data_IF_202821028978
#
_entry.id   IF_202821028978
#
_cell.length_a   1.000
_cell.length_b   1.000
_cell.length_c   1.000
_cell.angle_alpha   90.00
_cell.angle_beta   90.00
_cell.angle_gamma   90.00
#
_symmetry.space_group_name_H-M   'P 1'
#
loop_
_entity.id
_entity.type
_entity.pdbx_description
1 polymer ?
#
# COMPACT_ATOMS: atom_id res chain seq x y z
N UNK A 1 40.34 -17.24 4.30
CA UNK A 1 39.56 -17.93 4.69
C UNK A 1 39.22 -19.41 3.46
N UNK A 2 39.22 -20.24 3.70
CA UNK A 2 39.27 -21.66 2.70
C UNK A 2 37.65 -21.64 2.36
N UNK A 3 38.00 -22.05 0.83
CA UNK A 3 36.54 -22.08 0.42
C UNK A 3 35.32 -22.98 0.72
N UNK A 4 35.73 -23.92 1.34
CA UNK A 4 34.94 -24.82 2.03
C UNK A 4 34.24 -24.23 3.07
N UNK A 5 35.07 -23.26 4.22
CA UNK A 5 34.15 -22.81 4.97
C UNK A 5 33.41 -21.36 4.88
N UNK A 6 33.65 -21.00 3.61
CA UNK A 6 32.71 -20.16 2.78
C UNK A 6 31.23 -20.75 2.41
N UNK A 7 31.57 -21.66 1.67
CA UNK A 7 30.08 -23.11 1.38
C UNK A 7 29.10 -23.52 2.44
N UNK A 8 30.34 -23.73 3.51
CA UNK A 8 29.65 -24.05 5.15
C UNK A 8 28.33 -22.74 5.39
N UNK A 9 29.34 -21.46 5.60
CA UNK A 9 28.21 -20.44 5.87
C UNK A 9 27.00 -19.74 5.29
N UNK A 10 27.51 -20.36 4.12
CA UNK A 10 26.29 -19.89 3.26
C UNK A 10 25.15 -20.87 3.15
N UNK A 11 25.74 -22.00 2.82
CA UNK A 11 24.42 -22.72 3.31
C UNK A 11 23.67 -22.91 4.81
N UNK A 12 23.91 -22.70 5.75
CA UNK A 12 23.95 -22.16 7.11
C UNK A 12 22.64 -21.46 6.95
N UNK A 13 23.14 -20.20 6.37
CA UNK A 13 22.43 -18.53 6.34
C UNK A 13 21.14 -19.22 5.39
N UNK A 14 20.93 -19.99 4.04
CA UNK A 14 20.07 -19.97 3.45
C UNK A 14 19.00 -21.77 4.28
N UNK A 15 19.57 -22.34 5.06
CA UNK A 15 18.72 -22.70 5.87
C UNK A 15 18.06 -22.15 6.83
N UNK A 16 18.53 -21.32 7.03
CA UNK A 16 18.42 -20.15 8.59
C UNK A 16 17.26 -19.25 8.09
N UNK A 17 17.44 -18.75 6.81
CA UNK A 17 16.44 -17.89 5.94
C UNK A 17 15.04 -18.45 5.48
N UNK A 18 15.15 -19.41 5.23
CA UNK A 18 13.81 -20.50 4.68
C UNK A 18 12.91 -21.34 6.12
N UNK A 19 13.83 -21.30 7.40
CA UNK A 19 13.42 -21.76 8.19
C UNK A 19 12.18 -20.52 8.94
N UNK A 20 13.10 -19.40 8.79
CA UNK A 20 12.85 -17.79 9.25
C UNK A 20 11.46 -17.74 8.15
N UNK A 21 11.54 -17.34 7.31
CA UNK A 21 10.29 -16.86 6.11
C UNK A 21 9.26 -18.26 6.10
N UNK A 22 9.33 -19.57 6.64
CA UNK A 22 8.43 -20.58 6.58
C UNK A 22 7.95 -19.87 8.03
N UNK A 23 8.44 -19.54 8.96
CA UNK A 23 7.85 -19.56 10.12
C UNK A 23 6.53 -18.05 9.93
N UNK A 24 7.17 -16.61 9.28
CA UNK A 24 6.52 -15.65 9.32
C UNK A 24 5.39 -16.10 8.34
N UNK A 25 5.49 -17.06 7.34
CA UNK A 25 4.61 -17.52 6.33
C UNK A 25 3.33 -18.21 7.47
N UNK A 26 3.69 -18.97 8.19
CA UNK A 26 2.45 -19.95 9.11
C UNK A 26 2.18 -18.92 9.87
N UNK A 27 2.58 -17.81 10.51
CA UNK A 27 2.02 -16.88 11.56
C UNK A 27 0.61 -15.93 10.88
N UNK A 28 1.36 -15.61 9.46
CA UNK A 28 0.13 -14.54 8.73
C UNK A 28 -0.61 -15.51 7.94
N UNK A 29 -0.83 -16.65 7.63
CA UNK A 29 -1.33 -17.37 7.47
C UNK A 29 -2.78 -17.68 8.45
N UNK A 30 -2.34 -18.10 9.62
CA UNK A 30 -3.00 -18.29 10.83
C UNK A 30 -3.84 -16.78 11.57
N UNK A 31 -3.25 -15.44 11.01
CA UNK A 31 -3.77 -14.81 11.45
C UNK A 31 -5.19 -14.05 11.16
N UNK A 32 -5.57 -13.26 12.36
CA UNK A 32 -7.25 -12.58 11.81
C UNK A 32 -6.91 -11.38 10.81
N UNK A 33 -5.40 -10.78 10.89
CA UNK A 33 -5.54 -9.84 9.23
C UNK A 33 -5.45 -10.71 8.43
N UNK A 34 -4.86 -11.83 8.18
CA UNK A 34 -4.73 -12.42 6.93
C UNK A 34 -6.37 -13.00 6.49
N UNK A 35 -6.87 -13.22 7.10
CA UNK A 35 -8.23 -13.62 7.55
C UNK A 35 -9.81 -12.80 6.82
N UNK A 36 -9.40 -11.49 7.64
CA UNK A 36 -10.14 -10.15 7.38
C UNK A 36 -9.72 -9.35 5.65
N UNK A 37 -7.98 -9.79 5.69
CA UNK A 37 -7.88 -8.98 4.09
C UNK A 37 -7.96 -10.05 2.75
N UNK A 38 -8.47 -11.79 2.95
CA UNK A 38 -8.69 -12.52 2.20
C UNK A 38 -10.48 -12.27 1.88
N UNK A 39 -11.29 -12.28 2.83
CA UNK A 39 -12.14 -11.73 2.54
C UNK A 39 -12.94 -10.60 2.07
N UNK A 40 -11.56 -9.64 2.28
CA UNK A 40 -12.21 -8.45 1.03
C UNK A 40 -11.27 -8.25 -0.39
N UNK A 41 -10.57 -9.53 -0.46
CA UNK A 41 -10.11 -9.74 -1.75
C UNK A 41 -11.02 -10.76 -2.06
N UNK A 42 -11.96 -11.72 -1.58
CA UNK A 42 -12.70 -12.43 -1.98
C UNK A 42 -13.82 -12.26 -3.29
N UNK A 43 -14.24 -11.00 -3.43
CA UNK A 43 -15.16 -10.59 -4.14
C UNK A 43 -14.14 -10.14 -6.02
N UNK A 44 -12.87 -10.09 -6.13
CA UNK A 44 -12.24 -9.73 -6.68
C UNK A 44 -11.24 -10.87 -7.41
N UNK A 45 -11.26 -12.37 -6.14
CA UNK A 45 -10.33 -13.49 -6.84
C UNK A 45 -10.14 -13.63 -7.94
N UNK A 46 -11.55 -13.92 -8.60
CA UNK A 46 -11.75 -14.69 -10.32
C UNK A 46 -10.79 -13.34 -11.28
N UNK A 47 -10.69 -12.53 -10.82
CA UNK A 47 -10.35 -11.57 -11.76
C UNK A 47 -8.93 -11.03 -11.75
N UNK A 48 -8.49 -11.39 -10.10
CA UNK A 48 -7.23 -11.12 -9.85
C UNK A 48 -5.86 -12.33 -10.95
N UNK A 49 -5.54 -11.53 -12.04
CA UNK A 49 -4.40 -12.71 -12.43
C UNK A 49 -3.02 -12.67 -12.25
N UNK A 50 -2.53 -11.33 -11.40
CA UNK A 50 -1.33 -11.07 -11.43
C UNK A 50 -1.26 -9.76 -9.68
N UNK A 51 0.29 -10.20 -9.63
CA UNK A 51 0.59 -9.09 -8.25
C UNK A 51 1.53 -8.14 -8.47
N UNK A 52 1.63 -6.81 -8.55
CA UNK A 52 2.46 -6.71 -8.87
C UNK A 52 3.05 -5.39 -7.25
N UNK A 53 4.31 -6.29 -6.96
CA UNK A 53 5.08 -6.03 -5.80
C UNK A 53 6.16 -4.86 -6.02
N UNK A 54 6.10 -3.73 -5.75
CA UNK A 54 7.52 -2.88 -5.14
C UNK A 54 7.51 -2.57 -3.91
N UNK A 55 8.63 -1.73 -3.13
CA UNK A 55 9.47 -1.21 -2.31
C UNK A 55 9.42 -2.73 -1.10
N UNK A 56 9.69 -3.83 -1.39
CA UNK A 56 9.96 -4.97 -0.19
C UNK A 56 10.87 -5.11 0.56
N UNK A 57 12.12 -4.25 0.32
CA UNK A 57 13.23 -4.18 1.42
C UNK A 57 13.97 -5.80 0.74
N UNK A 58 14.67 -5.48 1.99
CA UNK A 58 15.69 -6.68 2.04
C UNK A 58 15.50 -8.09 2.88
N UNK A 59 14.20 -8.87 2.30
CA UNK A 59 13.99 -9.54 3.14
C UNK A 59 15.27 -10.66 3.50
N UNK A 60 16.28 -11.04 3.18
CA UNK A 60 17.43 -11.70 3.89
C UNK A 60 17.89 -10.97 5.09
N UNK A 61 17.78 -9.69 5.18
CA UNK A 61 18.70 -9.18 6.15
C UNK A 61 17.68 -8.29 7.00
N UNK A 62 16.47 -7.92 6.43
CA UNK A 62 15.80 -7.28 7.55
C UNK A 62 13.97 -8.07 7.69
N UNK A 63 13.99 -8.25 9.21
CA UNK A 63 12.80 -9.23 9.60
C UNK A 63 11.62 -8.10 8.86
N UNK A 64 11.14 -6.98 8.93
CA UNK A 64 10.16 -6.33 8.25
C UNK A 64 9.84 -6.99 6.84
N UNK A 65 10.86 -6.72 6.20
CA UNK A 65 11.03 -6.80 4.34
C UNK A 65 10.50 -8.59 4.78
N UNK A 66 11.35 -9.16 5.49
CA UNK A 66 10.38 -10.82 5.29
C UNK A 66 9.06 -11.14 5.92
N UNK A 67 8.61 -10.63 6.52
CA UNK A 67 7.09 -10.27 6.69
C UNK A 67 6.61 -10.04 5.49
N UNK A 68 6.77 -8.75 5.12
CA UNK A 68 6.15 -8.53 3.99
C UNK A 68 6.52 -9.67 2.92
N UNK A 69 7.22 -10.20 2.50
CA UNK A 69 7.49 -11.22 1.31
C UNK A 69 6.73 -12.45 1.87
N UNK A 70 6.44 -12.45 3.30
CA UNK A 70 5.51 -13.97 3.69
C UNK A 70 4.30 -13.28 3.26
N UNK A 71 3.86 -12.44 3.70
CA UNK A 71 2.66 -12.09 3.05
C UNK A 71 2.20 -11.66 1.55
N UNK A 72 3.44 -11.68 0.97
CA UNK A 72 3.09 -11.66 -0.65
C UNK A 72 2.62 -13.27 -0.88
N UNK A 73 3.47 -14.02 -0.46
CA UNK A 73 3.86 -15.47 -1.05
C UNK A 73 2.45 -16.16 -0.55
N UNK A 74 1.75 -15.70 0.64
CA UNK A 74 0.23 -16.20 1.36
C UNK A 74 -0.62 -15.57 0.10
N UNK A 75 -0.28 -14.59 0.08
CA UNK A 75 -1.42 -13.55 -1.21
C UNK A 75 -1.39 -14.86 -2.43
N UNK A 76 0.07 -14.78 -2.74
CA UNK A 76 -0.24 -15.44 -4.49
C UNK A 76 -1.00 -16.95 -4.13
N UNK A 77 -0.73 -18.26 -2.96
CA UNK A 77 -1.32 -18.98 -3.14
C UNK A 77 -2.69 -18.40 -3.02
N UNK A 78 -3.13 -17.72 -2.33
CA UNK A 78 -4.48 -17.32 -2.01
C UNK A 78 -5.27 -17.07 -3.28
N UNK A 79 -4.91 -16.34 -3.61
CA UNK A 79 -5.15 -15.78 -5.33
C UNK A 79 -5.27 -17.01 -6.39
N UNK A 80 -4.09 -18.02 -6.34
CA UNK A 80 -3.91 -19.26 -6.82
C UNK A 80 -2.26 -19.40 -7.69
N UNK A 81 -2.67 -20.47 -8.42
CA UNK A 81 -1.28 -20.92 -8.58
C UNK A 81 -0.54 -20.61 -9.86
N UNK A 82 -1.56 -19.69 -10.68
CA UNK A 82 -1.58 -19.39 -12.02
C UNK A 82 -0.89 -17.64 -11.84
N UNK A 83 -1.77 -17.31 -10.79
CA UNK A 83 -1.04 -15.86 -10.57
C UNK A 83 0.34 -15.66 -11.21
N UNK A 84 0.54 -14.40 -11.73
CA UNK A 84 1.65 -13.94 -12.14
C UNK A 84 2.17 -12.83 -11.20
N UNK A 85 3.47 -12.74 -10.54
CA UNK A 85 4.04 -11.87 -9.55
C UNK A 85 5.22 -11.00 -10.00
N UNK A 86 5.15 -10.03 -10.24
CA UNK A 86 6.24 -9.07 -10.54
C UNK A 86 6.89 -8.20 -9.54
N UNK A 87 7.94 -8.14 -8.73
CA UNK A 87 8.78 -7.56 -8.00
C UNK A 87 9.97 -6.82 -8.26
N UNK A 88 9.72 -5.33 -7.52
CA UNK A 88 11.50 -4.62 -8.05
C UNK A 88 11.48 -3.99 -6.29
N UNK A 89 13.00 -3.72 -6.23
CA UNK A 89 13.16 -2.73 -5.08
C UNK A 89 14.88 -2.06 -5.34
N UNK A 90 15.07 -1.34 -5.31
CA UNK A 90 16.48 -1.35 -5.66
C UNK A 90 17.30 -1.59 -4.36
N UNK A 91 16.98 -1.60 -2.95
CA UNK A 91 17.46 -2.34 -2.12
C UNK A 91 18.00 -3.80 -2.17
N UNK A 92 17.18 -4.53 -3.58
CA UNK A 92 17.40 -6.39 -3.52
C UNK A 92 19.00 -6.13 -3.71
N UNK A 93 19.29 -7.56 -3.53
CA UNK A 93 20.71 -7.58 -3.15
C UNK A 93 21.01 -8.96 -4.49
N UNK A 94 21.73 -9.72 -4.51
CA UNK A 94 21.95 -10.91 -5.53
C UNK A 94 21.36 -12.20 -4.39
N UNK A 95 21.27 -12.13 -3.70
CA UNK A 95 20.56 -12.85 -2.56
C UNK A 95 19.03 -12.86 -2.97
N UNK A 96 18.55 -11.68 -2.83
CA UNK A 96 17.09 -11.34 -3.08
C UNK A 96 16.51 -11.60 -4.52
N UNK A 97 17.67 -11.48 -5.58
CA UNK A 97 17.25 -11.82 -6.59
C UNK A 97 17.61 -13.40 -7.11
N UNK A 98 18.27 -14.17 -6.73
CA UNK A 98 18.81 -15.49 -6.36
C UNK A 98 17.54 -16.39 -5.95
N UNK A 99 16.84 -15.84 -4.81
CA UNK A 99 15.66 -16.52 -3.93
C UNK A 99 14.35 -16.18 -5.00
N UNK A 100 14.27 -15.07 -5.74
CA UNK A 100 12.89 -14.63 -6.97
C UNK A 100 13.10 -15.46 -8.14
N UNK A 101 14.40 -15.61 -8.44
CA UNK A 101 14.69 -16.37 -9.75
C UNK A 101 14.12 -17.89 -9.20
N UNK A 102 14.55 -18.43 -8.26
CA UNK A 102 13.98 -19.56 -7.40
C UNK A 102 12.68 -20.14 -7.49
N UNK A 103 12.00 -19.13 -7.38
CA UNK A 103 10.22 -19.30 -6.72
C UNK A 103 9.41 -19.85 -8.52
N UNK A 104 10.62 -19.72 -9.99
CA UNK A 104 9.61 -20.29 -11.19
C UNK A 104 9.40 -19.02 -11.78
N UNK A 105 8.96 -19.45 -13.13
CA UNK A 105 8.67 -18.81 -14.27
C UNK A 105 7.28 -17.84 -13.83
N UNK A 106 6.60 -17.73 -12.98
CA UNK A 106 5.78 -16.83 -12.38
C UNK A 106 5.94 -16.20 -11.75
N UNK A 107 7.14 -15.66 -11.03
CA UNK A 107 8.00 -14.75 -10.66
C UNK A 107 8.87 -13.60 -11.95
N UNK A 108 9.46 -12.70 -11.74
CA UNK A 108 10.02 -11.81 -12.25
C UNK A 108 10.33 -10.63 -11.26
N UNK A 109 11.19 -10.15 -11.50
CA UNK A 109 12.27 -8.63 -11.02
C UNK A 109 12.09 -8.04 -12.46
N UNK A 110 11.13 -6.87 -12.16
CA UNK A 110 10.89 -6.19 -13.47
C UNK A 110 10.81 -4.55 -12.66
N UNK A 111 11.82 -3.50 -12.83
CA UNK A 111 11.84 -2.18 -12.70
C UNK A 111 10.48 -1.35 -13.03
N UNK A 112 10.29 -1.33 -14.08
CA UNK A 112 9.21 -1.32 -14.89
C UNK A 112 7.68 -2.18 -14.87
N UNK A 113 6.29 -1.69 -14.51
CA UNK A 113 5.60 -2.86 -15.10
C UNK A 113 5.49 -3.69 -16.51
N UNK A 114 5.99 -5.00 -16.09
CA UNK A 114 5.76 -5.85 -17.44
C UNK A 114 4.39 -5.90 -18.07
N UNK A 115 3.34 -5.01 -17.34
CA UNK A 115 1.56 -5.28 -17.77
C UNK A 115 1.44 -3.71 -18.23
N UNK A 116 0.42 -3.59 -19.42
CA UNK A 116 -0.19 -2.29 -19.76
C UNK A 116 -1.00 -2.08 -18.28
N UNK A 117 -1.47 -0.49 -18.41
CA UNK A 117 -2.75 -0.01 -17.63
C UNK A 117 -3.86 -0.42 -17.65
N UNK A 118 -4.25 -1.18 -19.22
CA UNK A 118 -5.67 -1.92 -19.66
C UNK A 118 -5.83 -3.22 -18.76
N UNK A 119 -4.73 -3.66 -18.08
CA UNK A 119 -4.69 -4.66 -17.33
C UNK A 119 -5.21 -4.31 -16.03
N UNK A 120 -5.19 -3.27 -15.91
CA UNK A 120 -4.98 -2.74 -14.09
C UNK A 120 -6.09 -3.40 -13.21
N UNK A 121 -7.57 -3.51 -13.98
CA UNK A 121 -8.39 -4.47 -12.99
C UNK A 121 -7.61 -5.76 -13.02
N UNK A 122 -7.04 -6.48 -13.26
CA UNK A 122 -6.28 -7.94 -12.97
C UNK A 122 -5.21 -7.88 -12.36
N UNK A 123 -4.36 -6.31 -11.84
CA UNK A 123 -3.73 -6.51 -11.19
C UNK A 123 -4.16 -6.00 -9.22
N UNK A 124 -3.58 -6.91 -8.49
CA UNK A 124 -3.27 -6.58 -7.01
C UNK A 124 -2.00 -5.58 -6.88
N UNK A 125 -1.99 -4.20 -6.76
CA UNK A 125 -0.73 -3.56 -6.38
C UNK A 125 -0.49 -4.05 -5.24
N UNK A 126 0.89 -4.46 -4.42
CA UNK A 126 1.50 -4.63 -3.12
C UNK A 126 2.17 -3.05 -2.92
N UNK A 127 2.21 -2.84 -1.80
CA UNK A 127 3.52 -1.34 -1.76
C UNK A 127 3.54 -1.54 -0.52
N UNK A 128 4.31 -2.36 0.66
CA UNK A 128 3.87 -2.24 2.20
C UNK A 128 5.36 -1.02 1.79
N UNK A 129 5.33 0.10 3.27
CA UNK A 129 5.87 0.73 3.29
C UNK A 129 6.85 1.29 2.10
N UNK A 130 5.98 1.63 1.28
CA UNK A 130 6.24 2.29 -0.27
C UNK A 130 6.21 4.16 0.36
N UNK A 131 7.66 4.58 0.10
CA UNK A 131 7.82 6.01 0.24
C UNK A 131 6.58 6.89 -0.60
N UNK A 132 5.89 7.92 -0.64
CA UNK A 132 5.12 8.98 -0.86
C UNK A 132 5.81 8.93 -2.56
N UNK A 133 6.72 9.53 -3.14
CA UNK A 133 7.30 9.47 -4.12
C UNK A 133 6.98 8.75 -5.37
N UNK A 134 7.44 7.13 -4.61
CA UNK A 134 7.13 5.70 -5.50
C UNK A 134 5.49 5.91 -5.97
N UNK A 135 4.94 6.06 -4.53
CA UNK A 135 3.54 5.88 -4.66
C UNK A 135 2.98 6.41 -5.54
N UNK A 136 3.52 8.10 -5.39
CA UNK A 136 2.66 9.08 -6.85
C UNK A 136 3.06 8.68 -8.20
N UNK A 137 4.18 8.51 -8.23
CA UNK A 137 4.88 7.69 -9.55
C UNK A 137 3.93 6.42 -10.39
N UNK A 138 3.51 5.60 -8.93
CA UNK A 138 2.97 4.52 -9.72
C UNK A 138 1.19 4.85 -9.47
N UNK A 139 0.64 5.98 -8.89
CA UNK A 139 -0.62 6.32 -9.05
C UNK A 139 -0.42 6.55 -10.29
N UNK A 140 0.01 7.85 -11.10
CA UNK A 140 0.75 8.48 -11.97
C UNK A 140 0.74 7.49 -13.87
N UNK A 141 1.72 6.08 -13.41
CA UNK A 141 2.26 5.70 -14.78
C UNK A 141 1.69 4.66 -14.77
N UNK A 142 1.16 3.53 -13.70
CA UNK A 142 0.31 2.02 -13.40
C UNK A 142 -1.01 2.04 -13.01
N UNK A 143 -2.00 3.22 -12.59
CA UNK A 143 -3.01 3.32 -12.67
C UNK A 143 -3.76 2.55 -12.01
N UNK A 144 -3.12 1.94 -10.55
CA UNK A 144 -3.49 0.79 -9.38
C UNK A 144 -5.48 0.76 -9.42
N UNK A 145 -6.20 0.03 -9.79
CA UNK A 145 -7.56 -0.21 -9.45
C UNK A 145 -8.09 -0.49 -7.64
N UNK A 146 -6.75 -2.00 -7.46
CA UNK A 146 -6.78 -2.55 -6.22
C UNK A 146 -5.43 -2.40 -5.86
N UNK A 147 -5.22 -1.94 -4.22
CA UNK A 147 -3.84 -2.13 -3.93
C UNK A 147 -3.69 -2.17 -2.39
N UNK A 148 -2.80 -2.91 -1.74
CA UNK A 148 -2.38 -3.19 -0.73
C UNK A 148 -1.55 -2.26 -0.03
N UNK A 149 -1.68 -1.16 0.08
CA UNK A 149 -0.16 -0.04 0.47
C UNK A 149 -0.42 0.65 1.84
N UNK A 150 0.48 1.18 1.86
CA UNK A 150 0.23 2.06 3.15
C UNK A 150 -1.12 2.86 2.91
N UNK A 151 -1.26 3.15 4.39
CA UNK A 151 -2.55 3.71 4.60
C UNK A 151 -2.84 5.22 4.04
N UNK A 152 -3.37 5.61 3.32
CA UNK A 152 -2.56 6.67 2.73
C UNK A 152 -3.31 8.19 3.53
N UNK A 153 -4.16 8.26 4.29
CA UNK A 153 -4.24 9.18 5.44
C UNK A 153 -3.29 9.30 6.81
N UNK A 154 -2.88 7.81 6.77
CA UNK A 154 -2.39 8.16 8.21
C UNK A 154 -0.56 8.43 7.46
N UNK A 155 -0.26 7.79 6.42
CA UNK A 155 0.74 8.06 5.92
C UNK A 155 1.25 9.28 5.69
N UNK A 156 0.00 9.77 5.12
CA UNK A 156 0.28 11.82 5.03
C UNK A 156 0.14 12.77 5.75
N UNK A 157 0.09 12.60 7.15
CA UNK A 157 -0.33 13.25 8.58
C UNK A 157 0.73 14.44 8.86
N UNK A 158 1.85 13.87 8.08
CA UNK A 158 3.09 15.20 8.62
C UNK A 158 2.65 16.01 7.22
N UNK A 159 2.27 16.05 6.43
CA UNK A 159 2.22 17.25 5.85
C UNK A 159 0.98 18.51 6.20
N UNK A 160 0.75 19.18 5.79
CA UNK A 160 -0.53 20.37 5.57
C UNK A 160 -1.22 20.00 4.04
N UNK A 161 -2.49 19.46 4.17
CA UNK A 161 -3.11 19.71 2.86
C UNK A 161 -2.87 20.30 1.54
N UNK A 162 -2.02 21.50 2.03
CA UNK A 162 -1.45 22.19 0.99
C UNK A 162 0.03 21.99 0.15
N UNK A 163 1.14 21.09 1.41
CA UNK A 163 2.12 20.64 1.10
C UNK A 163 2.14 19.03 0.53
N UNK A 164 0.94 18.42 0.70
CA UNK A 164 0.63 17.56 0.08
C UNK A 164 0.35 17.42 -1.48
N UNK A 165 -0.88 18.42 -1.43
CA UNK A 165 -1.45 19.00 -2.72
C UNK A 165 0.16 19.69 -4.15
N UNK A 166 0.87 20.37 -3.65
CA UNK A 166 1.89 20.68 -3.82
C UNK A 166 3.29 19.54 -4.94
N UNK A 167 3.09 19.00 -3.62
CA UNK A 167 4.00 17.97 -3.56
C UNK A 167 3.91 16.36 -4.43
N UNK A 168 2.68 15.76 -3.76
CA UNK A 168 1.87 14.85 -4.27
C UNK A 168 0.73 14.83 -4.54
N UNK A 169 0.05 15.54 -6.25
CA UNK A 169 -1.21 16.29 -6.46
C UNK A 169 -1.83 14.73 -6.48
N UNK A 170 -1.87 13.64 -6.87
CA UNK A 170 -2.61 12.34 -6.75
C UNK A 170 -3.06 11.94 -5.73
N UNK A 171 -1.99 11.91 -5.03
CA UNK A 171 -2.15 10.92 -3.59
C UNK A 171 -2.65 12.14 -2.87
N UNK A 172 -2.69 13.71 -2.78
CA UNK A 172 -3.76 14.24 -2.24
C UNK A 172 -5.15 14.36 -2.88
N UNK A 173 -5.28 14.25 -3.90
CA UNK A 173 -6.52 14.05 -4.71
C UNK A 173 -7.19 12.27 -3.93
N UNK A 174 -6.42 11.59 -3.83
CA UNK A 174 -7.23 10.26 -3.22
C UNK A 174 -7.42 10.70 -1.75
N UNK A 175 -6.40 11.35 -0.99
CA UNK A 175 -6.83 11.33 0.44
C UNK A 175 -7.83 12.42 0.61
N UNK A 176 -8.19 13.69 -0.33
CA UNK A 176 -9.48 13.97 -0.30
C UNK A 176 -10.78 13.14 -0.45
N UNK A 177 -10.46 12.29 -1.25
CA UNK A 177 -12.30 11.56 -1.11
C UNK A 177 -11.97 10.37 0.02
N UNK A 178 -10.87 10.42 0.78
CA UNK A 178 -10.90 9.28 1.83
C UNK A 178 -11.94 10.18 2.95
N UNK A 179 -11.49 11.59 3.13
CA UNK A 179 -11.60 12.41 3.92
C UNK A 179 -13.37 12.30 3.88
N UNK A 180 -13.98 12.63 2.74
CA UNK A 180 -15.19 13.20 1.90
C UNK A 180 -15.56 12.01 2.25
N UNK A 181 -15.40 10.69 2.54
CA UNK A 181 -16.22 9.64 2.47
C UNK A 181 -16.30 9.35 4.11
N UNK A 182 -15.39 10.02 5.22
CA UNK A 182 -15.52 9.89 6.47
C UNK A 182 -16.66 10.97 6.80
N UNK A 183 -17.15 11.93 6.15
CA UNK A 183 -17.85 13.11 6.70
C UNK A 183 -18.91 12.23 6.62
N UNK A 184 -19.92 11.25 6.61
CA UNK A 184 -21.04 10.59 6.15
C UNK A 184 -21.47 10.26 7.57
N UNK A 185 -20.08 9.45 8.37
CA UNK A 185 -20.53 9.04 9.75
C UNK A 185 -19.77 9.34 10.76
N UNK A 186 -20.34 9.49 11.99
CA UNK A 186 -19.74 10.06 13.10
C UNK A 186 -18.93 11.01 13.31
N UNK A 187 -19.26 12.30 13.80
CA UNK A 187 -18.97 13.36 14.29
C UNK A 187 -18.99 12.25 15.73
N UNK A 188 -17.71 12.16 15.71
CA UNK A 188 -17.77 11.59 17.33
C UNK A 188 -17.33 12.93 17.99
N UNK A 189 -18.09 12.94 19.01
CA UNK A 189 -17.69 14.10 19.79
C UNK A 189 -16.66 13.24 21.19
N UNK A 190 -15.56 13.57 20.30
CA UNK A 190 -14.38 13.95 21.32
C UNK A 190 -14.21 14.57 22.36
N UNK A 191 -14.22 14.21 23.68
CA UNK A 191 -14.95 14.35 25.09
C UNK A 191 -13.58 15.82 25.61
N UNK A 192 -12.80 16.16 24.80
CA UNK A 192 -12.21 17.30 24.72
C UNK A 192 -12.19 18.32 25.00
N UNK A 193 -13.09 18.70 26.06
CA UNK A 193 -13.41 20.00 26.58
C UNK A 193 -12.02 20.68 26.40
N UNK A 194 -11.52 21.71 25.14
CA UNK A 194 -10.63 22.88 25.38
C UNK A 194 -10.69 23.53 26.87
N UNK A 195 -9.32 23.27 27.75
CA UNK A 195 -9.61 23.85 29.41
C UNK A 195 -9.05 25.30 28.96
N UNK A 196 -10.58 26.40 29.26
CA UNK A 196 -10.18 27.71 28.73
C UNK A 196 -9.72 28.86 29.98
N UNK A 197 -8.47 29.01 29.97
CA UNK A 197 -7.88 29.53 31.51
C UNK A 197 -9.07 31.05 31.18
N UNK A 198 -9.92 30.99 32.49
CA UNK A 198 -10.82 32.16 33.50
C UNK A 198 -10.12 33.50 32.89
N UNK A 199 -9.02 33.21 32.86
CA UNK A 199 -7.93 35.02 32.82
C UNK A 199 -7.54 35.54 31.31
N UNK A 200 -8.13 34.82 30.19
CA UNK A 200 -7.75 35.39 28.89
C UNK A 200 -9.02 35.80 28.01
N UNK A 201 -10.43 36.37 29.11
CA UNK A 201 -11.14 37.00 28.13
C UNK A 201 -11.12 38.52 27.53
N UNK A 202 -9.85 39.42 27.68
CA UNK A 202 -9.58 40.62 27.27
C UNK A 202 -8.76 40.28 26.37
N UNK A 203 -7.95 39.29 25.61
CA UNK A 203 -7.26 39.61 24.10
C UNK A 203 -7.29 38.84 23.18
N UNK A 204 -9.11 38.18 23.27
CA UNK A 204 -8.69 37.11 21.67
C UNK A 204 -9.50 38.52 20.99
N UNK A 205 -9.11 39.32 20.32
CA UNK A 205 -10.16 40.20 19.29
C UNK A 205 -9.04 39.74 18.20
N UNK A 206 -7.65 39.79 18.57
CA UNK A 206 -6.52 39.32 17.21
C UNK A 206 -5.69 37.96 17.22
N UNK A 207 -6.85 37.29 17.24
CA UNK A 207 -5.57 35.50 17.52
C UNK A 207 -6.20 35.24 15.77
N UNK A 208 -5.29 35.12 15.11
CA UNK A 208 -5.25 35.01 13.66
C UNK A 208 -6.17 33.59 13.77
N UNK A 209 -7.16 33.39 13.18
CA UNK A 209 -7.63 31.92 12.80
C UNK A 209 -8.01 31.30 11.63
N UNK A 210 -6.43 30.25 11.74
CA UNK A 210 -5.77 29.39 10.77
C UNK A 210 -7.01 29.38 9.68
N UNK A 211 -7.56 29.79 8.54
CA UNK A 211 -8.27 29.05 7.82
C UNK A 211 -7.52 27.96 6.77
N UNK A 212 -8.30 26.70 6.50
CA UNK A 212 -7.49 26.17 5.73
C UNK A 212 -7.58 26.80 4.50
N UNK A 213 -6.48 26.36 3.35
CA UNK A 213 -6.51 26.32 2.69
C UNK A 213 -7.54 26.23 1.30
N UNK A 214 -8.70 26.89 0.50
CA UNK A 214 -8.97 26.16 -0.55
C UNK A 214 -8.13 25.55 -1.55
N UNK A 215 -8.36 24.09 -1.58
CA UNK A 215 -7.69 23.68 -2.19
C UNK A 215 -8.30 23.01 -3.07
N UNK A 216 -8.26 23.52 -4.97
CA UNK A 216 -8.99 23.04 -5.96
C UNK A 216 -8.35 21.23 -6.61
N UNK A 217 -9.08 20.26 -5.85
CA UNK A 217 -8.30 19.09 -6.32
C UNK A 217 -9.19 18.93 -7.61
N UNK A 218 -9.85 19.58 -8.15
CA UNK A 218 -10.83 19.48 -9.55
C UNK A 218 -9.39 19.39 -10.79
N UNK A 219 -8.66 20.61 -10.57
CA UNK A 219 -7.67 20.32 -11.14
C UNK A 219 -6.69 19.80 -11.22
N UNK A 220 -6.64 18.75 -10.57
CA UNK A 220 -5.25 17.72 -10.95
C UNK A 220 -6.05 16.67 -11.72
N UNK A 221 -5.61 16.17 -12.72
CA UNK A 221 -5.72 15.31 -14.01
C UNK A 221 -5.58 13.96 -13.72
N UNK A 222 -6.90 13.12 -13.10
CA UNK A 222 -6.50 12.26 -12.88
C UNK A 222 -7.28 10.77 -13.72
N UNK A 223 -7.22 9.15 -13.67
CA UNK A 223 -7.79 8.64 -14.19
C UNK A 223 -8.98 7.40 -14.01
N UNK A 224 -9.26 8.45 -12.09
CA UNK A 224 -9.71 8.07 -10.82
C UNK A 224 -10.58 9.00 -10.35
N UNK A 225 -11.80 8.86 -10.44
CA UNK A 225 -13.11 9.65 -9.49
C UNK A 225 -13.38 9.57 -7.91
N UNK A 226 -12.88 8.38 -7.62
CA UNK A 226 -13.05 7.65 -5.70
C UNK A 226 -11.85 6.88 -5.09
N UNK A 227 -11.66 6.72 -4.17
CA UNK A 227 -10.99 5.85 -3.07
C UNK A 227 -11.65 5.61 -1.98
N UNK A 228 -11.83 3.99 -1.78
CA UNK A 228 -12.04 3.67 -0.70
C UNK A 228 -11.25 2.87 0.01
N UNK A 229 -11.31 2.88 1.23
CA UNK A 229 -10.69 2.27 2.25
C UNK A 229 -11.66 0.62 2.21
N UNK A 230 -11.04 -0.35 1.81
CA UNK A 230 -11.99 -1.59 2.22
C UNK A 230 -11.77 -2.31 3.27
N UNK A 231 -10.07 -2.41 4.13
CA UNK A 231 -10.03 -2.62 5.06
C UNK A 231 -8.91 -1.96 5.77
N UNK A 232 -8.62 -1.25 6.67
CA UNK A 232 -7.29 -0.95 7.16
C UNK A 232 -7.58 -2.00 9.01
N UNK A 233 -7.89 -2.89 8.62
CA UNK A 233 -7.56 -4.25 10.09
C UNK A 233 -8.10 -3.53 11.00
N UNK A 234 -9.45 -3.41 11.21
CA UNK A 234 -10.03 -2.69 11.95
C UNK A 234 -9.08 -1.31 12.44
N UNK A 235 -8.88 -0.19 11.76
CA UNK A 235 -8.55 0.63 12.14
C UNK A 235 -6.91 0.33 12.93
N UNK A 236 -6.39 -0.41 12.06
CA UNK A 236 -4.97 -1.14 12.68
C UNK A 236 -4.97 -2.00 13.93
N UNK A 237 -5.98 -2.60 14.11
CA UNK A 237 -6.13 -3.38 16.07
C UNK A 237 -5.08 -4.59 15.18
N UNK A 238 -5.76 -5.27 14.38
CA UNK A 238 -5.47 -6.49 13.87
C UNK A 238 -3.90 -6.70 13.53
N UNK A 239 -2.87 -5.38 13.90
CA UNK A 239 -1.73 -5.15 13.09
C UNK A 239 -1.24 -5.06 14.83
N UNK A 240 -2.03 -4.66 15.63
CA UNK A 240 -1.29 -3.87 17.14
C UNK A 240 -0.16 -6.08 17.20
N UNK A 241 0.46 -5.61 18.52
CA UNK A 241 1.13 -5.91 19.24
C UNK A 241 1.35 -7.76 18.88
N UNK A 242 1.84 -7.65 17.54
CA UNK A 242 2.36 -8.66 16.77
C UNK A 242 3.39 -8.43 16.42
N UNK A 243 4.58 -9.61 15.92
CA UNK A 243 5.49 -10.09 15.61
C UNK A 243 5.99 -9.21 14.27
N UNK A 244 4.79 -9.14 13.38
CA UNK A 244 4.99 -8.27 12.05
C UNK A 244 4.95 -6.76 12.31
N UNK A 245 4.75 -6.17 13.51
CA UNK A 245 3.68 -4.75 13.89
C UNK A 245 5.02 -3.50 12.94
N UNK A 246 6.16 -3.75 12.91
CA UNK A 246 7.22 -3.48 12.03
C UNK A 246 6.72 -3.02 10.14
N UNK A 247 6.22 -4.44 9.83
CA UNK A 247 5.99 -4.44 8.67
C UNK A 247 4.94 -4.15 8.04
N UNK A 248 3.86 -4.06 8.77
CA UNK A 248 2.31 -4.02 8.36
C UNK A 248 1.66 -2.83 9.36
N UNK A 249 2.00 -2.02 10.08
CA UNK A 249 1.58 -0.63 10.78
C UNK A 249 0.66 -0.07 10.31
N UNK A 250 1.24 0.08 9.15
CA UNK A 250 0.36 1.52 7.75
C UNK A 250 -0.49 0.42 6.78
N UNK A 251 -0.50 -0.85 6.92
CA UNK A 251 -1.13 -1.37 5.39
C UNK A 251 -2.58 -1.16 5.88
N UNK A 252 -3.32 -1.10 4.13
CA UNK A 252 -4.59 -0.97 4.39
C UNK A 252 -4.73 -1.34 2.73
N UNK A 253 -5.84 -2.40 2.38
CA UNK A 253 -6.39 -2.72 1.53
C UNK A 253 -7.43 -1.13 0.64
N UNK A 254 -6.99 -0.24 -1.01
CA UNK A 254 -7.92 0.22 -1.08
C UNK A 254 -8.62 0.07 -2.87
N UNK A 255 -9.66 0.88 -2.90
CA UNK A 255 -10.27 0.65 -4.60
C UNK A 255 -10.43 1.81 -4.83
N UNK A 256 -9.59 1.84 -5.64
CA UNK A 256 -9.74 3.37 -6.77
C UNK A 256 -10.51 3.22 -7.97
N UNK A 257 -11.47 4.16 -7.33
CA UNK A 257 -12.86 3.87 -8.91
C UNK A 257 -12.30 5.07 -10.20
N UNK A 258 -12.84 4.29 -11.09
CA UNK A 258 -12.36 4.46 -12.29
C UNK A 258 -13.30 6.02 -12.26
N UNK A 259 -12.90 7.14 -12.94
CA UNK A 259 -13.66 8.21 -13.83
C UNK A 259 -13.97 7.84 -15.49
N UNK A 260 -14.95 7.56 -15.91
CA UNK A 260 -15.93 7.21 -16.91
C UNK A 260 -15.04 8.21 -18.36
N UNK A 261 -14.55 6.94 -18.59
CA UNK A 261 -14.13 8.04 -20.25
C UNK A 261 -15.11 8.38 -20.75
N UNK A 262 -15.54 9.07 -21.02
CA UNK A 262 -16.58 10.02 -21.56
C UNK A 262 -16.23 9.53 -23.55
N UNK A 263 -16.96 8.54 -23.51
CA UNK A 263 -16.98 7.93 -25.01
C UNK A 263 -17.24 8.90 -26.08
N UNK A 264 -16.02 9.67 -26.68
CA UNK A 264 -16.48 10.31 -27.56
C UNK A 264 -17.14 9.40 -28.80
N UNK A 265 -18.53 9.69 -28.86
CA UNK A 265 -19.55 9.03 -29.96
C UNK A 265 -18.64 9.32 -31.41
N UNK A 266 -18.56 8.42 -32.44
CA UNK A 266 -17.85 8.69 -33.81
C UNK A 266 -18.59 9.79 -33.93
N UNK A 267 -18.49 10.97 -34.47
CA UNK A 267 -19.18 11.89 -35.23
C UNK A 267 -20.23 11.03 -36.27
N UNK A 268 -20.92 10.57 -36.61
CA UNK A 268 -21.94 10.10 -37.32
C UNK A 268 -21.57 11.26 -38.18
N UNK A 269 -20.60 10.81 -39.63
CA UNK A 269 -20.82 11.58 -40.80
C UNK A 269 -22.23 11.03 -41.91
N UNK A 270 -22.98 12.71 -41.62
CA UNK A 270 -23.91 12.47 -42.77
C UNK A 270 -23.64 13.60 -43.78
#
# INVERSE_FOLDING_TARGET
MSGRQMRERQRNGVLDFKQALQRCRTEVQESRMFADLTTHLEPHKERLTRIRCLALGKFHEEAPARWQLALLLELVDYLGHEVQCSLYDPAFTAEELSYVEQLGERWSVDEQSPWSTESSDKLLFFLPHAPLSLTESVVEAEQPRLWLANQLVQHTDRYTKAQLFEKYPLISKLVSYLDSGSKVGTASTDGFSAFVPKRSRRQRRNKAVYREPDIDYGSVKSYFTGCTVLTDFSGGELLRDKPWLNAFSDLALHRIELGVKQVERPADSI
#
